data_IF_461682348920
#
_entry.id   IF_461682348920
#
_cell.length_a   1.000
_cell.length_b   1.000
_cell.length_c   1.000
_cell.angle_alpha   90.00
_cell.angle_beta   90.00
_cell.angle_gamma   90.00
#
_symmetry.space_group_name_H-M   'P 1'
#
loop_
_entity.id
_entity.type
_entity.pdbx_description
1 polymer ?
#
# COMPACT_ATOMS: atom_id res chain seq x y z
N UNK A 1 13.32 4.57 0.37
CA UNK A 1 12.58 4.86 -0.16
C UNK A 1 11.34 4.37 0.44
N UNK A 2 10.00 5.58 0.83
CA UNK A 2 9.08 5.24 1.49
C UNK A 2 7.99 5.43 0.17
N UNK A 3 6.44 4.84 0.72
CA UNK A 3 5.30 4.94 -0.58
C UNK A 3 4.15 5.38 0.41
N UNK A 4 3.19 6.24 0.20
CA UNK A 4 1.85 6.01 0.32
C UNK A 4 1.49 6.65 -0.42
N UNK A 5 -0.41 6.70 -0.37
CA UNK A 5 -1.37 7.07 -1.10
C UNK A 5 -1.40 8.93 0.18
N UNK A 6 -1.43 9.82 -0.76
CA UNK A 6 -1.93 10.99 -0.17
C UNK A 6 -2.77 11.95 -0.40
N UNK A 7 -3.54 12.71 -0.55
CA UNK A 7 -4.73 13.35 -0.94
C UNK A 7 -4.44 15.33 -1.14
N UNK A 8 -3.93 15.28 -1.90
CA UNK A 8 -2.88 16.89 -2.10
C UNK A 8 -3.18 17.64 -3.38
N UNK A 9 -3.63 18.96 -3.59
CA UNK A 9 -3.23 19.30 -4.44
C UNK A 9 -1.55 19.67 -5.33
N UNK A 10 -1.49 19.18 -6.08
CA UNK A 10 -0.18 18.86 -6.26
C UNK A 10 0.49 19.77 -7.34
N UNK A 11 -0.36 20.98 -8.20
CA UNK A 11 -0.23 21.66 -9.14
C UNK A 11 -0.56 23.13 -8.03
N UNK A 12 -0.48 22.95 -7.17
CA UNK A 12 -0.88 24.41 -6.14
C UNK A 12 0.22 24.23 -5.15
N UNK A 13 0.53 22.88 -4.72
CA UNK A 13 1.94 22.05 -4.04
C UNK A 13 0.89 22.68 -2.71
N UNK A 14 -0.23 22.43 -2.34
CA UNK A 14 -0.76 22.61 -1.06
C UNK A 14 -2.11 21.71 -0.89
N UNK A 15 -2.11 22.12 0.55
CA UNK A 15 -3.00 20.56 1.39
C UNK A 15 -4.85 21.53 1.05
N UNK A 16 -5.13 22.58 0.00
CA UNK A 16 -6.16 22.82 -0.26
C UNK A 16 -7.12 22.59 -1.42
N UNK A 17 -8.28 21.83 -0.76
CA UNK A 17 -8.89 20.62 -1.04
C UNK A 17 -9.93 21.02 -2.86
N UNK A 18 -9.88 22.40 -3.06
CA UNK A 18 -9.70 22.79 -4.42
C UNK A 18 -9.99 22.07 -5.34
N UNK A 19 -8.63 21.40 -5.64
CA UNK A 19 -8.12 20.43 -6.92
C UNK A 19 -7.36 19.45 -6.22
N UNK A 20 -7.45 19.25 -4.64
CA UNK A 20 -6.73 17.78 -4.76
C UNK A 20 -7.19 16.58 -5.25
N UNK A 21 -5.92 15.63 -5.18
CA UNK A 21 -6.29 14.56 -6.03
C UNK A 21 -5.49 13.22 -5.54
N UNK A 22 -6.44 12.38 -5.05
CA UNK A 22 -5.32 10.84 -4.76
C UNK A 22 -4.44 10.94 -5.41
N UNK A 23 -3.23 10.17 -5.03
CA UNK A 23 -1.87 10.41 -5.64
C UNK A 23 -1.19 9.05 -4.57
N UNK A 24 -0.30 8.45 -5.69
CA UNK A 24 1.10 8.16 -4.79
C UNK A 24 2.04 8.48 -4.63
N UNK A 25 2.76 8.80 -3.50
CA UNK A 25 3.36 9.62 -3.14
C UNK A 25 4.96 8.91 -2.72
N UNK A 26 5.98 8.95 -3.67
CA UNK A 26 7.29 8.38 -3.25
C UNK A 26 8.63 8.98 -2.59
N UNK A 27 8.69 9.03 -1.44
CA UNK A 27 9.66 9.87 -0.74
C UNK A 27 10.74 9.48 -1.69
N UNK A 28 11.97 9.44 -1.97
CA UNK A 28 13.22 9.38 -2.24
C UNK A 28 14.23 10.21 -1.56
N UNK A 29 14.97 9.23 -0.72
CA UNK A 29 15.40 9.51 0.34
C UNK A 29 16.87 9.43 -0.10
N UNK A 30 18.23 10.39 0.26
CA UNK A 30 19.39 10.18 0.27
C UNK A 30 19.80 8.40 0.59
N UNK A 31 20.63 8.11 -0.14
CA UNK A 31 20.90 6.09 0.36
C UNK A 31 21.85 6.80 1.89
N UNK A 32 22.43 7.47 1.97
CA UNK A 32 23.50 7.57 3.29
C UNK A 32 22.20 8.20 4.24
N UNK A 33 21.70 9.22 4.17
CA UNK A 33 20.43 9.39 5.46
C UNK A 33 19.32 8.01 5.39
N UNK A 34 18.98 6.92 4.75
CA UNK A 34 18.28 5.68 4.75
C UNK A 34 19.18 5.17 5.35
N UNK A 35 20.30 4.77 5.02
CA UNK A 35 21.23 3.92 5.95
C UNK A 35 21.02 3.55 7.22
N UNK A 36 21.05 5.16 8.28
CA UNK A 36 20.50 4.93 9.39
C UNK A 36 19.23 4.16 10.09
N UNK A 37 18.15 4.34 8.77
CA UNK A 37 17.35 3.84 8.69
C UNK A 37 17.17 2.31 8.99
N UNK A 38 18.50 1.36 8.83
CA UNK A 38 18.53 0.35 8.81
C UNK A 38 18.77 -0.80 9.83
N UNK A 39 17.65 -1.73 10.35
CA UNK A 39 17.55 -2.30 11.36
C UNK A 39 17.51 -1.51 12.66
N UNK A 40 17.16 -0.46 12.41
CA UNK A 40 16.03 0.21 13.80
C UNK A 40 14.34 -0.20 13.99
N UNK A 41 13.98 -0.71 15.61
CA UNK A 41 13.26 -1.73 15.72
C UNK A 41 11.96 -1.24 15.83
N UNK A 42 11.53 0.21 15.31
CA UNK A 42 10.63 0.82 14.63
C UNK A 42 10.61 1.91 13.55
N UNK A 43 10.87 0.98 12.58
CA UNK A 43 10.98 1.81 11.06
C UNK A 43 9.82 3.16 11.32
N UNK A 44 8.87 2.74 11.48
CA UNK A 44 8.08 4.24 11.13
C UNK A 44 7.91 5.28 12.06
N UNK A 45 8.65 5.02 13.16
CA UNK A 45 8.86 5.93 14.24
C UNK A 45 10.21 6.83 14.11
N UNK A 46 11.13 5.96 13.46
CA UNK A 46 12.34 6.30 13.46
C UNK A 46 12.16 7.34 11.81
N UNK A 47 11.48 6.54 10.76
CA UNK A 47 11.73 7.63 9.27
C UNK A 47 10.78 8.80 9.73
N UNK A 48 9.29 8.95 10.55
CA UNK A 48 8.59 10.19 10.81
C UNK A 48 9.57 10.74 11.58
N UNK A 49 10.61 10.83 12.74
CA UNK A 49 11.05 11.37 13.37
C UNK A 49 12.35 12.01 12.21
N UNK A 50 12.84 11.27 11.29
CA UNK A 50 14.26 11.70 10.55
C UNK A 50 13.59 12.98 9.36
N UNK A 51 12.52 11.88 8.48
CA UNK A 51 11.88 12.61 7.51
C UNK A 51 10.66 13.49 8.01
N UNK A 52 10.19 14.64 7.93
CA UNK A 52 9.20 15.29 7.67
C UNK A 52 8.32 15.89 6.88
N UNK A 53 7.07 15.11 6.49
CA UNK A 53 6.36 15.96 5.71
C UNK A 53 6.17 17.25 5.02
N UNK A 54 6.99 18.32 5.93
CA UNK A 54 6.10 19.32 5.51
C UNK A 54 7.67 20.14 4.91
N UNK A 55 8.86 19.20 4.77
CA UNK A 55 9.51 19.51 4.02
C UNK A 55 10.17 18.47 2.64
N UNK A 56 9.80 17.08 3.34
CA UNK A 56 9.73 15.97 2.18
C UNK A 56 8.59 15.50 1.25
N UNK A 57 7.30 16.33 1.83
CA UNK A 57 6.25 16.26 0.53
C UNK A 57 5.86 17.37 -0.65
N UNK A 58 7.13 17.43 -1.42
CA UNK A 58 7.22 18.46 -2.55
C UNK A 58 6.22 17.25 -3.64
N UNK A 59 5.90 18.53 -4.65
CA UNK A 59 5.73 17.78 -5.94
C UNK A 59 6.34 16.94 -6.46
N UNK A 60 8.00 16.85 -6.79
CA UNK A 60 8.46 15.98 -7.53
C UNK A 60 8.64 14.39 -6.66
N UNK A 61 7.88 14.61 -5.62
CA UNK A 61 7.49 12.83 -5.24
C UNK A 61 6.59 12.59 -5.40
N UNK A 62 5.63 12.61 -6.25
CA UNK A 62 4.37 12.36 -6.73
C UNK A 62 4.77 11.63 -8.17
N UNK A 63 4.28 10.61 -8.16
CA UNK A 63 4.45 9.51 -9.35
C UNK A 63 3.14 9.58 -10.30
N UNK A 64 1.80 9.09 -9.49
CA UNK A 64 0.61 8.93 -10.15
C UNK A 64 -0.27 9.71 -9.46
N UNK A 65 -1.32 10.66 -10.13
CA UNK A 65 -2.80 10.94 -9.60
C UNK A 65 -3.86 9.93 -10.20
N UNK A 66 -5.19 10.16 -9.29
CA UNK A 66 -6.33 9.91 -9.44
C UNK A 66 -6.50 8.36 -8.87
N UNK A 67 -5.49 7.76 -8.09
CA UNK A 67 -5.53 6.84 -7.58
C UNK A 67 -6.79 6.41 -6.29
N UNK A 68 -7.87 5.70 -6.44
CA UNK A 68 -8.75 5.28 -6.03
C UNK A 68 -8.79 4.15 -4.86
N UNK A 69 -8.24 3.57 -5.21
CA UNK A 69 -8.22 1.98 -4.64
C UNK A 69 -6.47 1.59 -4.59
N UNK A 70 -5.88 1.25 -3.47
CA UNK A 70 -4.29 0.55 -4.12
C UNK A 70 -4.52 -0.85 -3.16
N UNK A 71 -4.30 -1.66 -3.51
CA UNK A 71 -4.09 -2.99 -2.72
C UNK A 71 -2.54 -3.85 -3.26
N UNK A 72 -1.83 -4.46 -1.83
CA UNK A 72 -0.81 -4.73 -2.00
C UNK A 72 -1.52 -6.30 -1.23
N UNK A 73 -1.10 -7.61 -2.02
CA UNK A 73 -1.60 -8.62 -1.29
C UNK A 73 -0.12 -9.41 -1.44
N UNK A 74 0.16 -10.07 -0.17
CA UNK A 74 1.31 -11.37 -0.56
C UNK A 74 0.90 -12.45 -0.45
N UNK A 75 1.42 -13.55 -1.24
CA UNK A 75 0.88 -15.11 -1.35
C UNK A 75 1.73 -15.62 -0.39
N UNK A 76 1.38 -16.37 0.62
CA UNK A 76 2.10 -17.09 1.49
C UNK A 76 1.95 -18.60 1.62
N UNK A 77 2.96 -19.37 1.47
CA UNK A 77 2.95 -20.94 1.02
C UNK A 77 3.10 -21.17 2.67
N UNK A 78 2.50 -21.47 3.14
CA UNK A 78 2.53 -22.36 4.53
C UNK A 78 2.13 -23.80 4.90
N UNK A 79 2.41 -24.56 5.37
CA UNK A 79 2.34 -26.11 5.98
C UNK A 79 1.59 -25.98 7.50
N UNK A 80 -0.03 -26.64 6.79
CA UNK A 80 -0.94 -26.25 7.91
C UNK A 80 -0.71 -27.20 9.35
N UNK A 81 -0.36 -27.04 10.53
CA UNK A 81 -0.30 -27.90 11.52
C UNK A 81 -1.04 -28.53 11.67
N UNK A 82 -2.40 -28.72 11.26
CA UNK A 82 -3.21 -29.51 11.68
C UNK A 82 -3.65 -30.64 10.86
N UNK A 83 -3.38 -30.34 9.58
CA UNK A 83 -3.45 -31.41 8.64
C UNK A 83 -2.11 -31.94 7.29
N UNK A 84 -1.28 -31.17 7.84
CA UNK A 84 0.48 -31.30 7.29
C UNK A 84 -0.15 -31.06 5.43
N UNK A 85 -1.10 -30.16 4.84
CA UNK A 85 -1.27 -29.91 3.78
C UNK A 85 -0.87 -28.71 3.63
N UNK A 86 0.33 -28.61 2.45
CA UNK A 86 0.38 -27.03 1.84
C UNK A 86 -0.87 -26.35 1.32
N UNK A 87 -0.94 -25.17 1.86
CA UNK A 87 -1.76 -24.33 1.76
C UNK A 87 -1.15 -22.48 1.47
N UNK A 88 -2.20 -21.77 0.28
CA UNK A 88 -1.64 -20.70 0.17
C UNK A 88 -2.45 -19.69 1.08
N UNK A 89 -1.82 -18.72 1.71
CA UNK A 89 -2.78 -17.77 2.51
C UNK A 89 -2.53 -16.35 1.46
N UNK A 90 -3.84 -15.65 1.27
CA UNK A 90 -3.57 -14.19 0.73
C UNK A 90 -3.36 -13.36 1.89
N UNK A 91 -2.63 -12.39 1.98
CA UNK A 91 -2.17 -11.66 2.77
C UNK A 91 -2.43 -10.50 2.17
N UNK A 92 -3.43 -9.64 2.04
CA UNK A 92 -4.10 -8.34 1.39
C UNK A 92 -4.26 -7.73 2.75
N UNK A 93 -3.67 -6.37 2.57
CA UNK A 93 -3.40 -5.51 3.17
C UNK A 93 -4.32 -3.93 3.43
N UNK A 94 -5.64 -4.31 4.03
CA UNK A 94 -6.38 -3.55 4.53
C UNK A 94 -6.75 -2.84 5.81
N UNK A 95 -7.01 -1.43 5.72
CA UNK A 95 -7.02 -0.43 6.84
C UNK A 95 -8.03 -0.51 8.12
N UNK A 96 -9.38 -1.09 7.03
CA UNK A 96 -10.38 -1.19 7.87
C UNK A 96 -11.74 -2.61 7.79
N UNK A 97 -11.88 -3.44 8.75
CA UNK A 97 -12.42 -4.23 9.08
C UNK A 97 -12.17 -5.06 9.85
N UNK A 98 -13.07 -5.68 10.73
CA UNK A 98 -12.84 -6.98 11.54
C UNK A 98 -11.91 -7.95 11.20
N UNK A 99 -10.58 -8.62 11.47
CA UNK A 99 -9.99 -9.88 10.98
C UNK A 99 -9.22 -9.66 9.71
N UNK A 100 -8.96 -8.32 9.46
CA UNK A 100 -7.84 -7.66 8.25
C UNK A 100 -6.21 -7.77 8.93
N UNK A 101 -5.64 -7.41 7.62
CA UNK A 101 -4.48 -7.73 7.64
C UNK A 101 -4.07 -6.36 7.31
N UNK A 102 -3.44 -5.61 8.83
CA UNK A 102 -3.32 -4.08 8.96
C UNK A 102 -2.00 -4.20 8.43
N UNK A 103 -0.92 -5.42 8.95
CA UNK A 103 0.61 -5.06 8.72
C UNK A 103 0.61 -6.52 8.34
N UNK A 104 2.12 -6.12 7.83
CA UNK A 104 2.88 -6.96 7.09
C UNK A 104 4.59 -6.96 7.57
N UNK A 105 5.25 -7.87 8.15
CA UNK A 105 6.83 -7.25 8.75
C UNK A 105 7.50 -9.05 8.01
N UNK A 106 8.68 -8.56 7.65
CA UNK A 106 9.89 -9.61 7.72
C UNK A 106 11.12 -9.65 9.07
N UNK A 107 11.19 -10.37 9.74
CA UNK A 107 11.50 -10.20 11.18
C UNK A 107 13.02 -11.98 10.75
N UNK A 108 13.82 -11.49 10.21
CA UNK A 108 14.39 -12.55 10.04
C UNK A 108 13.79 -13.74 8.91
N UNK A 109 13.95 -14.96 9.59
CA UNK A 109 13.00 -16.23 8.41
C UNK A 109 11.77 -16.07 8.76
N UNK A 110 11.23 -15.23 9.58
CA UNK A 110 9.70 -15.29 10.28
C UNK A 110 9.08 -14.10 9.50
N UNK A 111 7.89 -14.34 9.04
CA UNK A 111 6.35 -13.76 8.84
C UNK A 111 5.66 -13.16 10.35
N UNK A 112 6.04 -11.77 9.98
CA UNK A 112 4.94 -11.13 11.16
C UNK A 112 3.72 -10.61 10.26
N UNK A 113 2.81 -11.10 10.78
CA UNK A 113 1.58 -10.39 10.59
C UNK A 113 0.19 -10.24 11.13
N UNK A 114 -0.63 -8.88 11.46
CA UNK A 114 -1.81 -8.63 12.08
C UNK A 114 -2.72 -9.56 11.36
N UNK A 115 -4.05 -10.09 12.13
CA UNK A 115 -4.78 -10.62 11.49
C UNK A 115 -4.88 -12.25 11.98
N UNK A 116 -6.48 -12.83 11.12
CA UNK A 116 -6.70 -13.87 11.64
C UNK A 116 -5.95 -15.55 11.55
N UNK A 117 -5.32 -15.34 10.27
CA UNK A 117 -3.78 -16.44 10.46
C UNK A 117 -2.60 -16.02 10.66
N UNK A 118 -2.08 -15.04 11.53
CA UNK A 118 -0.59 -14.86 11.81
C UNK A 118 0.02 -15.64 12.22
N UNK A 119 -0.49 -17.16 13.46
CA UNK A 119 0.44 -17.98 13.61
C UNK A 119 0.42 -18.80 12.62
N UNK A 120 -0.12 -19.34 11.71
CA UNK A 120 -0.09 -20.20 11.27
C UNK A 120 0.98 -20.20 9.78
N UNK A 121 0.73 -18.58 9.31
CA UNK A 121 1.55 -18.28 8.62
C UNK A 121 3.06 -18.08 8.27
N UNK A 122 3.38 -18.14 9.72
CA UNK A 122 5.05 -17.04 10.53
C UNK A 122 6.07 -17.85 10.13
N UNK A 123 5.81 -18.90 10.11
CA UNK A 123 7.24 -19.65 9.38
C UNK A 123 6.75 -20.08 7.59
N UNK A 124 6.14 -19.82 6.91
CA UNK A 124 5.74 -19.73 5.62
C UNK A 124 6.59 -19.19 5.29
N UNK A 125 6.52 -19.44 3.02
CA UNK A 125 7.53 -18.82 2.48
C UNK A 125 6.73 -17.83 1.57
N UNK A 126 6.84 -16.69 1.38
CA UNK A 126 6.74 -15.94 0.09
C UNK A 126 6.51 -16.46 -1.27
N UNK A 127 5.58 -17.04 -2.19
CA UNK A 127 5.57 -17.19 -2.65
C UNK A 127 5.41 -16.10 -4.36
N UNK A 128 4.85 -15.68 -3.60
CA UNK A 128 4.42 -14.32 -4.64
C UNK A 128 3.78 -12.67 -4.19
N UNK A 129 3.47 -12.13 -5.32
CA UNK A 129 2.50 -10.57 -4.52
C UNK A 129 2.21 -10.15 -5.64
N UNK A 130 0.82 -9.65 -5.19
CA UNK A 130 -0.25 -8.73 -5.96
C UNK A 130 -0.49 -7.29 -6.19
N UNK A 131 -0.35 -6.75 -7.01
CA UNK A 131 -0.23 -5.43 -6.78
C UNK A 131 -1.68 -4.92 -8.07
N UNK A 132 -2.59 -4.86 -6.51
CA UNK A 132 -3.64 -3.73 -7.83
C UNK A 132 -3.65 -2.60 -7.84
N UNK A 133 -4.57 -1.96 -8.76
CA UNK A 133 -4.36 -0.42 -8.34
C UNK A 133 -5.71 -0.24 -9.14
N UNK A 134 -6.92 0.65 -8.95
CA UNK A 134 -8.00 1.19 -9.34
C UNK A 134 -7.66 2.71 -9.70
N UNK A 135 -7.90 3.16 -10.57
CA UNK A 135 -7.10 4.66 -10.88
C UNK A 135 -8.84 5.23 -11.66
N UNK A 136 -9.43 6.36 -11.10
CA UNK A 136 -10.40 6.98 -11.85
C UNK A 136 -9.85 8.15 -12.78
N UNK A 137 -10.80 8.40 -13.70
CA UNK A 137 -10.68 9.19 -14.70
C UNK A 137 -10.77 10.90 -14.04
N UNK A 138 -10.49 11.79 -15.00
CA UNK A 138 -9.97 13.23 -14.35
C UNK A 138 -12.17 13.77 -14.27
N UNK A 139 -12.75 12.86 -15.40
CA UNK A 139 -13.78 13.18 -15.39
C UNK A 139 -15.01 12.52 -14.00
N UNK A 140 -14.26 11.37 -13.96
CA UNK A 140 -14.90 10.70 -13.18
C UNK A 140 -14.67 10.95 -11.23
N UNK A 141 -13.56 11.95 -11.32
CA UNK A 141 -12.96 12.54 -10.28
C UNK A 141 -13.97 13.75 -10.11
N UNK A 142 -14.06 14.87 -10.81
CA UNK A 142 -14.65 15.69 -11.20
C UNK A 142 -16.20 15.70 -10.37
N UNK A 143 -16.47 14.33 -10.92
CA UNK A 143 -17.72 14.07 -10.27
C UNK A 143 -18.18 13.61 -9.14
N UNK A 144 -16.74 12.72 -8.80
CA UNK A 144 -17.09 12.75 -7.02
C UNK A 144 -16.92 13.66 -6.23
N UNK A 145 -16.30 14.68 -6.57
CA UNK A 145 -16.24 15.63 -6.24
C UNK A 145 -17.36 16.86 -5.80
N UNK A 146 -18.18 16.64 -6.96
CA UNK A 146 -19.50 17.51 -7.39
C UNK A 146 -20.99 17.03 -7.44
N UNK A 147 -20.84 15.68 -7.17
CA UNK A 147 -22.54 14.80 -7.78
C UNK A 147 -22.48 13.89 -6.77
N UNK A 148 -23.61 14.04 -6.38
CA UNK A 148 -24.64 12.60 -5.12
C UNK A 148 -24.67 11.41 -6.21
N UNK A 149 -23.67 11.50 -6.74
CA UNK A 149 -23.66 9.58 -7.87
C UNK A 149 -22.99 9.01 -6.87
N UNK A 150 -23.93 7.89 -6.48
CA UNK A 150 -23.64 6.35 -6.25
C UNK A 150 -22.15 6.03 -6.28
N UNK A 151 -21.31 5.93 -5.25
CA UNK A 151 -19.88 5.69 -5.44
C UNK A 151 -20.17 4.55 -6.00
N UNK A 152 -20.42 3.05 -6.20
CA UNK A 152 -20.22 2.21 -7.43
C UNK A 152 -20.79 2.52 -8.76
N UNK A 153 -21.39 3.97 -9.20
CA UNK A 153 -21.90 4.25 -10.79
C UNK A 153 -20.51 4.86 -11.07
N UNK A 154 -19.78 5.55 -10.42
CA UNK A 154 -18.67 6.23 -10.45
C UNK A 154 -17.29 5.15 -10.52
N UNK A 155 -17.20 4.06 -9.73
CA UNK A 155 -16.15 3.34 -10.52
C UNK A 155 -16.44 2.81 -11.55
N UNK A 156 -17.83 1.94 -11.50
CA UNK A 156 -18.20 1.25 -12.79
C UNK A 156 -18.07 1.88 -13.93
N UNK A 157 -18.23 3.34 -13.84
CA UNK A 157 -18.38 3.83 -15.49
C UNK A 157 -16.95 4.55 -15.45
N UNK A 158 -16.04 5.07 -14.37
CA UNK A 158 -15.18 5.66 -14.77
C UNK A 158 -13.75 5.80 -14.15
N UNK A 159 -13.57 4.17 -13.81
CA UNK A 159 -12.47 3.82 -13.50
C UNK A 159 -12.01 2.68 -14.10
N UNK A 160 -10.59 2.28 -14.28
CA UNK A 160 -9.81 1.26 -14.92
C UNK A 160 -8.85 0.65 -13.60
N UNK A 161 -9.13 -0.59 -13.98
CA UNK A 161 -8.38 -1.67 -12.58
C UNK A 161 -7.02 -2.03 -13.29
N UNK A 162 -6.05 -1.64 -12.88
CA UNK A 162 -4.85 -2.66 -13.25
C UNK A 162 -4.29 -3.88 -11.99
N UNK A 163 -3.98 -5.03 -12.60
CA UNK A 163 -3.32 -6.09 -11.93
C UNK A 163 -2.14 -6.39 -12.25
N UNK A 164 -1.10 -6.62 -11.07
CA UNK A 164 -0.10 -7.35 -12.12
C UNK A 164 0.36 -8.32 -10.88
N UNK A 165 0.50 -9.33 -10.98
CA UNK A 165 1.31 -10.81 -9.96
C UNK A 165 2.63 -10.81 -10.70
N UNK A 166 3.68 -10.63 -9.33
CA UNK A 166 4.72 -11.35 -9.38
C UNK A 166 4.63 -12.43 -8.63
N UNK A 167 5.80 -13.55 -8.96
CA UNK A 167 6.24 -14.73 -8.80
C UNK A 167 7.54 -14.63 -7.92
N UNK A 168 7.52 -15.04 -6.72
CA UNK A 168 9.10 -14.80 -6.34
C UNK A 168 9.71 -16.22 -6.71
N UNK A 169 11.11 -15.93 -6.85
CA UNK A 169 11.88 -17.42 -7.87
C UNK A 169 11.62 -18.53 -6.77
N UNK A 170 11.51 -19.83 -6.82
CA UNK A 170 11.61 -20.74 -6.30
C UNK A 170 13.17 -21.29 -6.49
N UNK A 171 14.16 -21.81 -5.63
CA UNK A 171 14.77 -22.34 -5.55
C UNK A 171 14.70 -23.79 -6.22
#
# INVERSE_FOLDING_TARGET
MSYRLVYRDQIADTDDEKFAVFSFYRHLVDPDEAFDLLAVDDLKAAYNGKFNDATALTASNFLVENIYELTITFLVEYTSATDNTTRIERVSLRQNGQNNYTEFRLKGNKIQVSGPNAAAIENGVIVGAEVSITVLTDRGLTLAKRSGIPRQDLVKKHSYHYTKTITTPRP
#
